data_IF_575710109145
#
_entry.id   IF_575710109145
#
_cell.length_a   1.000
_cell.length_b   1.000
_cell.length_c   1.000
_cell.angle_alpha   90.00
_cell.angle_beta   90.00
_cell.angle_gamma   90.00
#
_symmetry.space_group_name_H-M   'P 1'
#
loop_
_entity.id
_entity.type
_entity.pdbx_description
1 polymer ?
#
# COMPACT_ATOMS: atom_id res chain seq x y z
N UNK A 1 -25.35 -8.29 7.38
CA UNK A 1 -25.00 -9.74 7.59
C UNK A 1 -25.03 -9.86 9.55
N UNK A 2 -26.19 -10.53 9.61
CA UNK A 2 -26.68 -10.71 10.86
C UNK A 2 -25.54 -12.28 12.22
N UNK A 3 -25.46 -13.06 11.12
CA UNK A 3 -24.67 -14.07 11.50
C UNK A 3 -23.31 -14.14 10.85
N UNK A 4 -22.35 -14.43 11.52
CA UNK A 4 -20.72 -14.79 10.93
C UNK A 4 -20.96 -16.08 10.71
N UNK A 5 -20.32 -16.30 9.62
CA UNK A 5 -20.42 -17.76 9.11
C UNK A 5 -18.74 -18.28 9.47
N UNK A 6 -17.77 -17.43 9.70
CA UNK A 6 -16.48 -17.87 9.54
C UNK A 6 -16.49 -18.33 11.52
N UNK A 7 -15.49 -19.92 11.31
CA UNK A 7 -15.62 -20.17 12.87
C UNK A 7 -15.03 -19.19 13.94
N UNK A 8 -14.00 -18.51 12.92
CA UNK A 8 -12.29 -18.01 14.15
C UNK A 8 -13.45 -16.56 14.41
N UNK A 9 -14.41 -16.12 13.29
CA UNK A 9 -15.23 -14.66 13.89
C UNK A 9 -15.88 -14.62 15.40
N UNK A 10 -15.64 -13.14 15.86
CA UNK A 10 -15.85 -12.86 17.13
C UNK A 10 -17.13 -12.22 17.27
N UNK A 11 -17.87 -11.63 16.15
CA UNK A 11 -18.74 -10.67 15.75
C UNK A 11 -19.35 -10.46 14.77
N UNK A 12 -20.77 -10.01 14.50
CA UNK A 12 -21.00 -9.61 13.16
C UNK A 12 -20.58 -8.30 12.57
N UNK A 13 -20.32 -8.15 11.17
CA UNK A 13 -20.17 -6.64 11.03
C UNK A 13 -21.10 -5.62 11.40
N UNK A 14 -22.80 -6.21 11.32
CA UNK A 14 -23.08 -5.07 12.15
C UNK A 14 -22.86 -4.85 13.46
N UNK A 15 -22.65 -5.70 14.11
CA UNK A 15 -22.05 -5.47 15.45
C UNK A 15 -20.53 -4.47 15.64
N UNK A 16 -19.73 -4.06 14.91
CA UNK A 16 -18.68 -3.74 14.65
C UNK A 16 -19.12 -2.02 14.02
N UNK A 17 -20.01 -2.21 13.27
CA UNK A 17 -20.31 -0.68 12.52
C UNK A 17 -21.17 -0.12 14.07
N UNK A 18 -22.13 -0.69 14.77
CA UNK A 18 -22.59 0.25 15.96
C UNK A 18 -21.80 0.29 16.70
N UNK A 19 -20.89 -0.52 16.93
CA UNK A 19 -19.83 -0.05 18.58
C UNK A 19 -18.84 0.95 18.09
N UNK A 20 -18.52 1.21 16.07
CA UNK A 20 -17.77 2.41 15.70
C UNK A 20 -18.66 3.61 15.13
N UNK A 21 -20.07 3.96 15.82
CA UNK A 21 -21.04 4.60 14.90
C UNK A 21 -20.62 5.26 13.27
N UNK A 22 -20.57 3.85 12.88
CA UNK A 22 -20.19 3.69 11.45
C UNK A 22 -22.02 3.25 10.78
N UNK A 23 -22.16 4.42 9.71
CA UNK A 23 -23.72 4.20 9.10
C UNK A 23 -23.28 2.87 8.23
N UNK A 24 -24.25 2.30 8.14
CA UNK A 24 -24.23 0.89 6.90
C UNK A 24 -25.99 0.83 6.37
N UNK A 25 -25.41 0.61 4.76
CA UNK A 25 -27.20 -0.08 4.05
C UNK A 25 -26.82 -1.27 3.60
N UNK A 26 -28.15 -1.40 3.84
CA UNK A 26 -28.57 -2.95 3.56
C UNK A 26 -29.67 -3.35 2.82
N UNK A 27 -29.71 -4.30 1.88
CA UNK A 27 -30.73 -4.74 0.96
C UNK A 27 -31.03 -3.92 -0.54
N UNK A 28 -29.82 -3.28 -0.66
CA UNK A 28 -29.45 -2.34 -2.01
C UNK A 28 -29.14 -3.62 -2.65
N UNK A 29 -29.13 -3.50 -4.05
CA UNK A 29 -28.54 -4.22 -5.73
C UNK A 29 -26.87 -4.01 -5.18
N UNK A 30 -26.45 -4.62 -5.30
CA UNK A 30 -25.02 -4.41 -4.44
C UNK A 30 -24.28 -5.15 -6.33
N UNK A 31 -25.22 -5.77 -7.20
CA UNK A 31 -24.59 -6.50 -8.76
C UNK A 31 -24.58 -5.11 -9.57
N UNK A 32 -25.63 -4.62 -9.49
CA UNK A 32 -26.16 -3.44 -9.83
C UNK A 32 -24.84 -2.36 -9.80
N UNK A 33 -24.96 -2.11 -8.97
CA UNK A 33 -23.74 -0.88 -7.83
C UNK A 33 -22.10 -1.17 -8.57
N UNK A 34 -21.81 -2.64 -8.44
CA UNK A 34 -20.34 -3.31 -9.44
C UNK A 34 -20.42 -3.07 -10.66
N UNK A 35 -21.52 -3.16 -11.00
CA UNK A 35 -22.20 -3.01 -13.02
C UNK A 35 -21.72 -1.53 -13.03
N UNK A 36 -22.33 -0.80 -12.31
CA UNK A 36 -22.24 0.65 -12.95
C UNK A 36 -20.54 1.42 -12.53
N UNK A 37 -20.13 0.82 -10.80
CA UNK A 37 -18.28 1.36 -11.02
C UNK A 37 -17.74 0.67 -12.17
N UNK A 38 -18.14 -0.44 -12.58
CA UNK A 38 -16.86 -1.07 -13.93
C UNK A 38 -17.48 -0.43 -14.93
N UNK A 39 -18.18 0.34 -14.98
CA UNK A 39 -18.63 0.81 -16.70
C UNK A 39 -18.06 2.63 -16.67
N UNK A 40 -18.33 3.08 -15.21
CA UNK A 40 -17.86 4.60 -15.06
C UNK A 40 -16.69 5.04 -14.49
N UNK A 41 -15.97 3.94 -13.51
CA UNK A 41 -14.76 4.05 -12.48
C UNK A 41 -14.95 4.29 -11.47
N UNK A 42 -14.62 4.72 -10.18
CA UNK A 42 -15.20 4.89 -9.33
C UNK A 42 -15.66 6.13 -9.54
N UNK A 43 -16.60 6.64 -8.26
CA UNK A 43 -18.01 7.25 -8.28
C UNK A 43 -17.98 7.93 -6.66
N UNK A 44 -18.37 9.42 -6.81
CA UNK A 44 -18.95 9.84 -5.16
C UNK A 44 -20.23 9.41 -5.23
N UNK A 45 -20.48 8.92 -3.86
CA UNK A 45 -22.10 9.09 -3.49
C UNK A 45 -22.31 9.23 -2.20
N UNK A 46 -23.60 9.25 -2.06
CA UNK A 46 -24.10 9.79 -0.78
C UNK A 46 -25.45 8.63 -0.48
N UNK A 47 -25.52 8.68 0.68
CA UNK A 47 -26.70 7.69 1.64
C UNK A 47 -26.83 8.55 2.47
N UNK A 48 -28.61 8.44 2.66
CA UNK A 48 -29.11 8.77 4.11
C UNK A 48 -30.70 8.45 3.82
N UNK A 49 -31.35 8.93 4.73
CA UNK A 49 -33.09 8.42 5.02
C UNK A 49 -33.30 9.29 3.35
N UNK A 50 -34.45 8.50 3.07
CA UNK A 50 -35.45 8.90 2.23
C UNK A 50 -35.97 10.70 1.97
N UNK A 51 -36.07 10.78 2.74
CA UNK A 51 -36.93 12.03 3.26
C UNK A 51 -35.55 13.31 3.05
N UNK A 52 -34.85 12.97 3.05
CA UNK A 52 -33.56 14.09 3.06
C UNK A 52 -32.56 14.02 1.82
N UNK A 53 -33.75 13.54 0.20
CA UNK A 53 -32.88 13.20 -0.69
C UNK A 53 -32.30 14.97 -1.50
N UNK A 54 -32.85 15.82 -1.25
CA UNK A 54 -32.89 17.08 -1.77
C UNK A 54 -31.52 17.24 -0.84
N UNK A 55 -31.63 17.60 0.72
CA UNK A 55 -29.92 17.88 1.08
C UNK A 55 -29.03 16.63 0.53
N UNK A 56 -28.91 15.19 -0.10
CA UNK A 56 -27.98 14.56 -0.45
C UNK A 56 -27.00 14.67 -1.87
N UNK A 57 -28.54 15.92 -2.32
CA UNK A 57 -27.70 15.58 -3.46
C UNK A 57 -27.41 17.67 -3.44
N UNK A 58 -27.47 18.24 -2.58
CA UNK A 58 -26.65 19.30 -2.36
C UNK A 58 -25.37 18.82 -1.81
N UNK A 59 -25.23 17.80 -0.47
CA UNK A 59 -23.67 17.06 -0.02
C UNK A 59 -23.29 16.42 -1.79
N UNK A 60 -23.74 15.90 -2.20
CA UNK A 60 -23.02 15.37 -3.38
C UNK A 60 -22.12 16.33 -4.69
N UNK A 61 -22.91 17.21 -4.50
CA UNK A 61 -22.57 18.42 -5.57
C UNK A 61 -21.44 19.36 -4.78
N UNK A 62 -20.80 19.36 -3.70
CA UNK A 62 -20.35 19.96 -3.15
C UNK A 62 -18.78 18.74 -2.95
N UNK A 63 -18.90 17.52 -3.01
CA UNK A 63 -18.20 16.55 -2.59
C UNK A 63 -16.98 16.39 -3.73
N UNK A 64 -15.78 16.34 -3.14
CA UNK A 64 -14.56 16.42 -3.90
C UNK A 64 -13.73 14.92 -4.33
N UNK A 65 -13.58 14.33 -5.13
CA UNK A 65 -12.62 12.87 -5.05
C UNK A 65 -11.52 13.31 -3.94
N UNK A 66 -11.83 12.35 -2.85
CA UNK A 66 -10.27 11.74 -1.55
C UNK A 66 -9.11 12.13 -2.42
N UNK A 67 -8.75 11.97 -3.47
CA UNK A 67 -7.83 11.63 -4.48
C UNK A 67 -6.86 13.23 -4.25
N UNK A 68 -7.59 14.41 -3.94
CA UNK A 68 -7.46 15.85 -3.56
C UNK A 68 -6.71 16.04 -2.52
N UNK A 69 -6.96 15.73 -1.65
CA UNK A 69 -6.51 15.80 -0.41
C UNK A 69 -5.15 14.98 -0.05
N UNK A 70 -4.60 15.67 1.13
CA UNK A 70 -3.40 14.87 1.61
C UNK A 70 -3.78 13.68 2.62
N UNK A 71 -4.04 12.36 2.29
CA UNK A 71 -4.76 11.94 3.10
C UNK A 71 -3.59 11.02 3.88
N UNK A 72 -2.07 10.83 3.37
CA UNK A 72 -1.10 10.13 4.67
C UNK A 72 -1.22 11.53 5.32
N UNK A 73 -0.89 12.89 5.28
CA UNK A 73 -1.15 13.61 6.40
C UNK A 73 -1.92 13.30 7.57
N UNK A 74 -3.49 13.15 7.18
CA UNK A 74 -4.25 12.49 8.22
C UNK A 74 -4.21 11.64 8.70
N UNK A 75 -3.55 10.26 8.30
CA UNK A 75 -3.43 9.06 8.98
C UNK A 75 -2.26 8.60 9.23
N UNK A 76 -1.06 9.37 9.10
CA UNK A 76 -0.10 8.97 9.70
C UNK A 76 0.27 9.40 11.15
N UNK A 77 1.01 8.43 11.80
CA UNK A 77 1.11 8.66 13.60
C UNK A 77 1.47 10.26 14.06
N UNK A 78 2.00 11.05 15.39
CA UNK A 78 1.97 11.85 15.61
C UNK A 78 3.53 12.17 16.06
N UNK A 79 4.33 11.05 16.07
CA UNK A 79 5.44 11.15 16.47
C UNK A 79 6.24 9.34 16.38
N UNK A 80 7.63 9.42 16.37
CA UNK A 80 8.21 7.98 16.82
C UNK A 80 7.68 7.12 17.59
N UNK A 81 8.13 6.26 17.61
CA UNK A 81 6.77 5.53 18.08
C UNK A 81 7.81 3.85 18.27
N UNK A 82 8.79 2.97 19.26
CA UNK A 82 9.43 2.10 19.21
C UNK A 82 7.79 1.00 20.16
N UNK A 83 7.89 0.12 19.25
CA UNK A 83 6.72 -0.92 19.62
C UNK A 83 7.06 -2.11 20.17
N UNK A 84 8.09 -2.57 20.07
CA UNK A 84 8.51 -3.74 20.91
C UNK A 84 10.17 -3.81 21.30
N UNK A 85 10.42 -2.93 22.41
CA UNK A 85 11.66 -2.54 22.68
C UNK A 85 12.56 -4.05 23.43
N UNK A 86 13.97 -3.96 22.85
CA UNK A 86 14.64 -5.20 23.34
C UNK A 86 14.00 -6.60 22.52
N UNK A 87 13.18 -6.86 21.31
CA UNK A 87 12.72 -7.93 21.21
C UNK A 87 13.77 -8.52 20.50
N UNK A 88 14.56 -9.92 21.04
CA UNK A 88 14.92 -11.13 20.30
C UNK A 88 14.40 -12.21 19.85
N UNK A 89 15.23 -12.75 18.99
CA UNK A 89 14.78 -14.05 18.09
C UNK A 89 15.07 -15.55 19.24
N UNK A 90 14.62 -16.80 18.56
CA UNK A 90 14.18 -17.89 19.64
C UNK A 90 15.60 -18.12 20.39
N UNK A 91 16.92 -17.54 19.77
CA UNK A 91 18.10 -17.67 20.37
C UNK A 91 18.77 -16.97 21.15
N UNK A 92 18.01 -16.02 21.50
CA UNK A 92 18.24 -14.35 22.51
C UNK A 92 18.85 -13.88 21.85
N UNK A 93 18.81 -13.56 20.69
CA UNK A 93 19.81 -12.28 19.94
C UNK A 93 18.47 -11.45 19.28
N UNK A 94 19.31 -10.26 19.47
CA UNK A 94 18.61 -8.72 19.44
C UNK A 94 17.80 -9.33 18.14
N UNK A 95 16.91 -8.69 18.06
CA UNK A 95 15.96 -8.55 16.06
C UNK A 95 16.70 -7.20 15.66
N UNK A 96 17.03 -7.50 14.32
CA UNK A 96 17.75 -5.32 13.71
C UNK A 96 16.29 -5.13 13.75
N UNK A 97 17.02 -3.32 14.00
CA UNK A 97 15.72 -2.41 14.14
C UNK A 97 15.17 -1.85 12.45
N UNK A 98 14.10 -1.98 12.43
CA UNK A 98 13.47 -1.21 11.10
C UNK A 98 12.97 -0.13 11.60
N UNK A 99 12.84 0.78 10.69
CA UNK A 99 12.08 1.95 10.64
C UNK A 99 11.02 1.78 9.80
N UNK A 100 9.66 2.28 10.11
CA UNK A 100 8.48 1.69 9.52
C UNK A 100 7.84 2.79 9.41
N UNK A 101 7.87 3.62 8.38
CA UNK A 101 7.35 5.06 7.79
C UNK A 101 5.44 4.54 7.40
N UNK A 102 5.22 5.28 8.64
CA UNK A 102 3.46 5.01 8.06
C UNK A 102 3.14 6.79 7.11
N UNK A 103 2.59 5.71 6.19
CA UNK A 103 1.93 6.16 5.21
C UNK A 103 0.21 5.98 5.63
N UNK A 104 0.04 5.51 6.87
CA UNK A 104 -1.36 4.91 6.83
C UNK A 104 -1.58 3.15 6.89
N UNK A 105 -0.63 2.89 7.92
CA UNK A 105 0.06 1.39 7.94
C UNK A 105 -1.34 0.71 8.24
N UNK A 106 -1.48 -0.39 7.93
CA UNK A 106 -2.39 -1.46 8.85
C UNK A 106 -1.79 -1.91 10.02
N UNK A 107 -2.23 -1.98 11.20
CA UNK A 107 -1.80 -2.57 11.99
C UNK A 107 -0.97 -4.00 11.83
N UNK A 108 -1.91 -5.04 11.10
CA UNK A 108 -1.37 -6.25 11.00
C UNK A 108 -0.03 -6.60 10.18
N UNK A 109 -0.03 -5.27 9.43
CA UNK A 109 1.62 -4.77 8.91
C UNK A 109 2.87 -4.83 10.00
N UNK A 110 2.36 -3.96 11.09
CA UNK A 110 3.12 -3.65 12.09
C UNK A 110 3.11 -5.16 13.14
N UNK A 111 1.92 -5.86 13.34
CA UNK A 111 2.53 -7.16 13.96
C UNK A 111 3.47 -8.28 12.98
N UNK A 112 2.81 -8.32 12.10
CA UNK A 112 3.98 -9.17 11.46
C UNK A 112 5.68 -8.74 10.94
N UNK A 113 5.89 -7.44 11.20
CA UNK A 113 6.79 -6.73 11.26
C UNK A 113 7.96 -6.72 12.61
N UNK A 114 6.96 -7.18 13.85
CA UNK A 114 7.28 -7.18 15.25
C UNK A 114 7.53 -8.33 15.30
N UNK A 115 7.59 -9.41 14.18
CA UNK A 115 7.85 -10.77 14.92
C UNK A 115 9.16 -11.12 14.23
N UNK A 116 9.78 -10.02 13.14
CA UNK A 116 11.08 -10.20 13.10
C UNK A 116 12.43 -8.91 13.16
N UNK A 117 11.34 -8.22 13.13
CA UNK A 117 12.63 -6.38 13.83
C UNK A 117 11.90 -5.89 15.15
N UNK A 118 13.03 -5.08 16.37
CA UNK A 118 12.60 -3.93 17.30
C UNK A 118 11.92 -2.78 15.78
N UNK A 119 10.58 -2.87 16.30
CA UNK A 119 10.08 -1.27 14.93
C UNK A 119 9.76 -0.20 15.61
N UNK A 120 10.70 0.84 15.05
CA UNK A 120 10.01 2.29 15.19
C UNK A 120 9.52 2.30 14.29
N UNK A 121 7.93 2.74 14.30
CA UNK A 121 6.98 3.53 13.70
C UNK A 121 7.10 5.02 13.73
N UNK A 122 7.42 4.96 12.40
CA UNK A 122 7.76 6.78 11.92
C UNK A 122 6.60 7.62 11.16
N UNK A 123 6.50 8.80 11.60
CA UNK A 123 5.59 9.51 10.38
C UNK A 123 6.07 9.83 9.31
N UNK A 124 5.01 10.35 8.24
CA UNK A 124 5.16 9.91 7.06
C UNK A 124 6.92 11.13 7.07
N UNK A 125 6.16 12.15 7.22
CA UNK A 125 7.50 12.96 6.93
C UNK A 125 8.69 13.59 7.61
N UNK A 126 9.01 12.33 8.33
CA UNK A 126 10.39 12.30 9.20
C UNK A 126 11.63 12.19 8.68
N UNK A 127 12.17 12.85 8.54
CA UNK A 127 13.54 13.05 7.52
C UNK A 127 14.63 11.97 8.10
N UNK A 128 15.46 11.22 6.69
CA UNK A 128 15.79 10.27 6.96
C UNK A 128 17.19 10.41 8.14
N UNK A 129 17.98 11.70 7.95
CA UNK A 129 18.74 12.22 8.69
C UNK A 129 18.45 12.06 10.08
N UNK A 130 17.00 12.10 10.97
CA UNK A 130 16.55 12.27 12.02
C UNK A 130 16.15 10.53 12.67
N UNK A 131 15.36 9.93 11.59
CA UNK A 131 15.66 8.56 11.77
C UNK A 131 16.82 7.82 11.94
N UNK A 132 17.92 7.69 10.88
CA UNK A 132 19.31 7.32 11.62
C UNK A 132 19.98 8.07 12.57
N UNK A 133 20.17 9.22 13.01
CA UNK A 133 19.99 10.36 14.40
C UNK A 133 20.00 9.29 15.60
N UNK A 134 18.00 9.51 15.72
CA UNK A 134 17.56 9.22 16.86
C UNK A 134 17.38 7.71 16.74
N UNK A 135 17.10 6.89 15.63
CA UNK A 135 17.35 5.17 16.06
C UNK A 135 17.93 4.55 15.61
N UNK A 136 19.14 4.77 14.63
CA UNK A 136 19.85 3.69 13.97
C UNK A 136 19.67 2.60 13.58
N UNK A 137 18.39 2.97 12.55
CA UNK A 137 17.99 1.45 11.88
C UNK A 137 18.70 0.93 11.04
N UNK A 138 18.44 -0.73 10.90
CA UNK A 138 19.60 -1.57 10.02
C UNK A 138 18.78 -1.30 8.51
N UNK A 139 17.45 -1.17 8.49
CA UNK A 139 16.46 -1.32 7.09
C UNK A 139 15.36 -0.29 7.57
N UNK A 140 14.59 -0.38 6.29
CA UNK A 140 13.46 0.77 6.43
C UNK A 140 12.28 0.22 5.45
N UNK A 141 11.26 0.75 6.05
CA UNK A 141 10.13 -0.40 5.31
C UNK A 141 9.07 1.30 4.80
N UNK A 142 8.25 1.26 4.16
CA UNK A 142 7.16 2.26 3.59
C UNK A 142 6.11 1.03 3.54
N UNK A 143 5.00 1.86 4.29
CA UNK A 143 3.97 0.99 4.32
C UNK A 143 2.82 1.28 3.49
N UNK A 144 1.90 0.77 3.55
CA UNK A 144 0.66 0.86 2.66
C UNK A 144 0.14 2.27 3.27
N UNK A 145 -0.77 2.69 2.45
CA UNK A 145 -1.75 3.71 2.89
C UNK A 145 -3.04 4.66 1.93
N UNK A 146 -3.46 5.46 1.78
CA UNK A 146 -5.03 6.09 1.14
C UNK A 146 -4.09 7.21 -0.16
N UNK A 147 -4.76 7.34 -0.88
CA UNK A 147 -4.72 8.73 -1.34
C UNK A 147 -4.30 8.32 -3.07
N UNK A 148 -3.62 9.46 -3.65
CA UNK A 148 -2.84 9.88 -4.50
C UNK A 148 -1.36 9.64 -3.94
N UNK A 149 -0.70 8.72 -5.03
CA UNK A 149 1.07 8.54 -4.54
C UNK A 149 1.60 10.10 -4.67
N UNK A 150 0.96 10.90 -5.93
CA UNK A 150 2.30 11.35 -6.75
C UNK A 150 1.61 13.32 -5.73
N UNK A 151 0.51 13.06 -5.28
CA UNK A 151 0.45 14.41 -3.95
C UNK A 151 1.03 15.02 -3.64
N UNK A 152 1.49 16.37 -3.67
CA UNK A 152 2.10 17.37 -3.33
C UNK A 152 2.14 17.19 -1.38
N UNK A 153 2.76 16.56 -0.72
CA UNK A 153 2.10 16.72 0.57
C UNK A 153 3.42 15.63 1.44
N UNK A 154 2.48 15.07 2.01
CA UNK A 154 3.30 13.71 3.62
C UNK A 154 3.70 12.57 2.54
N UNK A 155 3.23 12.13 1.43
CA UNK A 155 3.22 11.24 0.36
C UNK A 155 4.58 11.57 -0.56
N UNK A 156 5.18 12.64 -0.93
CA UNK A 156 6.29 13.15 -1.24
C UNK A 156 7.52 13.12 -0.29
N UNK A 157 7.03 13.72 1.14
CA UNK A 157 8.18 13.75 1.90
C UNK A 157 8.65 12.12 2.46
N UNK A 158 7.85 11.03 2.17
CA UNK A 158 7.93 9.94 2.35
C UNK A 158 8.67 9.08 1.13
N UNK A 159 8.45 9.84 0.34
CA UNK A 159 9.40 9.38 -1.04
C UNK A 159 10.47 9.94 -1.22
N UNK A 160 11.09 10.98 -0.38
CA UNK A 160 12.17 11.50 -0.18
C UNK A 160 12.85 10.64 0.86
N UNK A 161 12.28 10.09 1.86
CA UNK A 161 12.96 9.43 2.51
C UNK A 161 13.61 8.09 2.40
N UNK A 162 12.67 7.49 2.07
CA UNK A 162 12.43 6.13 0.79
C UNK A 162 14.04 6.17 0.09
N UNK A 163 14.23 7.31 -0.91
CA UNK A 163 15.17 7.59 -1.96
C UNK A 163 16.56 7.90 -1.70
N UNK A 164 16.21 8.44 -0.04
CA UNK A 164 17.71 8.92 0.62
C UNK A 164 18.28 7.77 1.43
N UNK A 165 17.13 6.48 1.62
CA UNK A 165 17.40 5.43 2.08
C UNK A 165 18.05 4.37 1.26
N UNK A 166 17.63 4.68 0.07
CA UNK A 166 18.30 3.76 -0.94
C UNK A 166 19.43 3.87 -1.27
N UNK A 167 19.56 4.93 -1.69
CA UNK A 167 20.96 6.00 -1.80
C UNK A 167 22.18 5.97 -1.43
N UNK A 168 21.65 5.94 0.35
CA UNK A 168 22.82 5.13 1.97
C UNK A 168 22.88 4.15 1.36
N UNK A 169 22.49 3.33 0.74
CA UNK A 169 22.65 1.47 0.64
C UNK A 169 21.91 0.68 2.16
N UNK A 170 20.62 1.30 2.79
CA UNK A 170 20.01 0.69 3.56
C UNK A 170 18.59 0.12 3.00
N UNK A 171 18.95 -1.60 3.21
CA UNK A 171 18.00 -2.14 2.70
C UNK A 171 16.59 -1.15 3.04
N UNK A 172 15.44 -1.46 2.17
CA UNK A 172 14.58 -0.66 1.92
C UNK A 172 13.46 -2.26 1.35
N UNK A 173 12.25 -1.77 1.71
CA UNK A 173 10.91 -2.35 1.62
C UNK A 173 9.32 -1.41 1.71
N UNK A 174 8.77 -1.97 0.04
CA UNK A 174 7.41 -0.89 0.14
C UNK A 174 6.38 -1.70 0.00
N UNK A 175 5.30 -1.85 0.64
CA UNK A 175 4.30 -2.52 0.33
C UNK A 175 3.28 -1.38 -0.16
N UNK A 176 2.01 -1.88 -0.80
CA UNK A 176 1.19 -1.16 -2.09
C UNK A 176 1.41 0.86 -1.93
N UNK A 177 0.72 1.44 -1.48
CA UNK A 177 1.79 2.87 -1.46
C UNK A 177 2.98 3.15 -1.39
N UNK A 178 3.61 2.52 -0.18
CA UNK A 178 4.98 2.14 -0.40
C UNK A 178 5.92 1.90 -1.79
N UNK A 179 5.36 0.75 -2.58
CA UNK A 179 5.81 0.15 -3.88
C UNK A 179 5.73 1.55 -4.96
N UNK A 180 4.35 2.31 -4.55
CA UNK A 180 4.09 3.62 -5.89
C UNK A 180 4.90 4.65 -5.28
N UNK A 181 5.57 5.04 -4.13
CA UNK A 181 6.43 6.10 -4.16
C UNK A 181 7.83 5.68 -4.66
N UNK A 182 8.17 4.40 -4.09
CA UNK A 182 9.42 3.88 -4.96
C UNK A 182 9.83 3.45 -6.14
N UNK A 183 8.20 3.52 -7.44
CA UNK A 183 8.50 3.57 -8.22
C UNK A 183 8.77 4.96 -8.66
N UNK A 184 7.73 6.28 -8.39
CA UNK A 184 7.93 7.48 -8.10
C UNK A 184 9.38 8.04 -8.07
N UNK A 185 10.02 8.01 -7.18
CA UNK A 185 11.22 8.04 -6.98
C UNK A 185 12.20 7.26 -7.83
N UNK A 186 12.11 6.27 -8.88
CA UNK A 186 12.22 5.56 -9.62
C UNK A 186 12.60 6.02 -10.92
N UNK A 187 11.54 7.07 -10.97
CA UNK A 187 11.45 7.86 -12.39
C UNK A 187 9.99 7.31 -12.76
N UNK A 188 9.13 6.59 -12.61
CA UNK A 188 8.35 6.23 -13.35
C UNK A 188 7.08 6.68 -12.76
N UNK A 189 6.22 6.66 -13.23
CA UNK A 189 5.20 7.72 -13.60
C UNK A 189 3.61 6.84 -12.79
N UNK A 190 3.08 7.20 -12.13
CA UNK A 190 1.71 6.68 -11.41
C UNK A 190 0.42 7.09 -12.26
N UNK A 191 -0.58 6.15 -12.19
CA UNK A 191 -1.75 6.48 -12.81
C UNK A 191 -3.36 5.89 -12.23
N UNK A 192 -4.35 6.60 -12.78
CA UNK A 192 -5.48 5.87 -11.66
C UNK A 192 -5.90 4.88 -12.55
N UNK A 193 -6.32 3.69 -11.95
CA UNK A 193 -6.78 2.44 -12.25
C UNK A 193 -8.36 3.24 -12.48
N UNK A 194 -8.99 2.52 -13.50
CA UNK A 194 -10.48 3.16 -13.41
C UNK A 194 -11.37 2.43 -12.01
N UNK A 195 -11.08 1.79 -11.89
CA UNK A 195 -12.30 1.12 -10.89
C UNK A 195 -11.25 0.24 -9.57
N UNK A 196 -9.89 0.36 -9.96
CA UNK A 196 -8.75 -0.16 -9.15
C UNK A 196 -8.76 -1.74 -8.69
N UNK A 197 -7.88 -2.35 -8.02
CA UNK A 197 -8.05 -3.74 -7.54
C UNK A 197 -7.91 -3.99 -6.48
N UNK A 198 -8.96 -4.91 -6.37
CA UNK A 198 -9.95 -4.71 -4.96
C UNK A 198 -10.11 -5.97 -4.62
N UNK A 199 -9.90 -6.93 -3.46
CA UNK A 199 -10.49 -8.27 -3.58
C UNK A 199 -9.03 -9.15 -2.82
N UNK A 200 -9.56 -10.30 -2.45
CA UNK A 200 -8.55 -11.69 -2.11
C UNK A 200 -8.44 -12.82 -3.03
N UNK A 201 -8.57 -12.18 -4.20
CA UNK A 201 -8.46 -13.57 -5.54
C UNK A 201 -7.53 -12.79 -6.74
N UNK A 202 -6.60 -11.68 -5.87
CA UNK A 202 -5.81 -11.40 -7.63
C UNK A 202 -4.49 -12.15 -8.23
N UNK A 203 -4.41 -12.67 -9.04
CA UNK A 203 -3.48 -13.56 -9.65
C UNK A 203 -2.26 -12.72 -9.79
N UNK A 204 -1.25 -12.96 -9.20
CA UNK A 204 0.11 -12.34 -9.64
C UNK A 204 1.43 -12.70 -10.16
N UNK A 205 1.71 -12.54 -11.19
CA UNK A 205 2.62 -13.73 -11.53
C UNK A 205 4.40 -12.90 -11.15
N UNK A 206 5.43 -14.10 -10.39
CA UNK A 206 6.63 -13.57 -10.48
C UNK A 206 6.92 -13.91 -12.02
N UNK A 207 7.63 -13.03 -12.59
CA UNK A 207 8.13 -13.04 -13.85
C UNK A 207 10.15 -13.88 -13.53
N UNK A 208 10.50 -13.59 -12.64
CA UNK A 208 11.79 -14.68 -12.81
C UNK A 208 11.32 -16.00 -12.59
N UNK A 209 10.77 -16.52 -11.74
CA UNK A 209 10.02 -17.91 -10.88
C UNK A 209 8.72 -18.45 -12.20
N UNK A 210 8.30 -17.51 -12.67
CA UNK A 210 6.93 -17.55 -13.54
C UNK A 210 5.72 -18.35 -12.23
N UNK A 211 5.60 -18.29 -10.99
CA UNK A 211 4.77 -18.69 -10.05
C UNK A 211 3.81 -17.72 -10.10
N UNK A 212 2.75 -18.07 -10.24
CA UNK A 212 1.30 -17.40 -10.20
C UNK A 212 0.89 -17.65 -8.46
N UNK A 213 0.85 -16.27 -7.41
CA UNK A 213 0.62 -16.05 -5.94
C UNK A 213 -0.73 -15.63 -6.23
N UNK A 214 -2.09 -16.14 -5.47
CA UNK A 214 -3.18 -15.47 -4.76
C UNK A 214 -3.11 -14.67 -4.41
N UNK A 215 -3.40 -13.37 -4.51
CA UNK A 215 -2.77 -11.96 -3.50
C UNK A 215 -4.12 -11.21 -3.71
N UNK A 216 -4.18 -10.34 -2.00
CA UNK A 216 -5.36 -9.80 -1.61
C UNK A 216 -4.59 -8.45 -2.14
N UNK A 217 -5.35 -7.37 -2.64
CA UNK A 217 -5.11 -6.25 -3.25
C UNK A 217 -6.47 -5.24 -2.38
N UNK A 218 -6.16 -3.91 -2.25
CA UNK A 218 -7.05 -3.10 -2.79
C UNK A 218 -6.35 -1.25 -2.82
N UNK A 219 -6.14 -1.35 -3.92
CA UNK A 219 -5.25 -0.04 -4.64
C UNK A 219 -6.03 0.77 -5.61
N UNK A 220 -6.25 2.06 -5.52
CA UNK A 220 -6.85 2.53 -6.75
C UNK A 220 -5.90 3.13 -8.15
N UNK A 221 -4.28 3.24 -7.49
CA UNK A 221 -3.25 3.59 -8.37
C UNK A 221 -2.52 2.34 -8.71
N UNK A 222 -1.56 2.44 -9.65
CA UNK A 222 -0.84 1.32 -10.45
C UNK A 222 0.49 2.29 -10.86
N UNK A 223 1.83 1.69 -10.03
CA UNK A 223 3.12 2.23 -11.44
C UNK A 223 3.01 1.66 -13.02
N UNK A 224 2.89 3.02 -13.83
CA UNK A 224 3.20 2.78 -15.38
C UNK A 224 4.29 2.09 -15.79
N UNK A 225 3.75 1.18 -16.53
CA UNK A 225 5.37 -0.35 -17.00
C UNK A 225 6.10 0.72 -18.18
N UNK A 226 6.94 0.73 -17.44
CA UNK A 226 8.31 1.09 -18.37
C UNK A 226 8.60 1.09 -19.81
N UNK A 227 7.98 -0.43 -20.32
CA UNK A 227 8.67 -1.03 -21.75
C UNK A 227 6.71 -2.11 -21.89
N UNK A 228 6.28 -0.76 -22.20
CA UNK A 228 4.40 -1.40 -22.02
C UNK A 228 4.26 -3.21 -23.10
N UNK A 229 3.80 -3.62 -22.19
CA UNK A 229 3.41 -5.40 -22.88
C UNK A 229 4.62 -5.96 -22.65
N UNK A 230 5.56 -6.17 -21.83
CA UNK A 230 6.51 -7.03 -22.04
C UNK A 230 6.14 -8.15 -20.52
N UNK A 231 5.64 -9.35 -20.87
CA UNK A 231 5.00 -10.63 -19.61
C UNK A 231 6.61 -11.39 -19.54
N UNK A 232 7.93 -10.26 -19.71
CA UNK A 232 9.07 -11.30 -19.39
C UNK A 232 10.06 -10.16 -18.72
N UNK A 233 10.73 -11.13 -17.71
CA UNK A 233 11.99 -10.35 -16.58
C UNK A 233 12.99 -10.09 -18.05
N UNK A 234 12.89 -8.30 -17.49
CA UNK A 234 14.31 -7.50 -18.63
C UNK A 234 14.30 -6.98 -17.45
N UNK A 235 15.48 -6.31 -17.54
CA UNK A 235 16.39 -5.37 -16.47
C UNK A 235 15.62 -4.25 -17.53
N UNK A 236 15.20 -3.10 -16.94
CA UNK A 236 15.00 -1.96 -17.14
C UNK A 236 16.08 -1.23 -17.46
N UNK A 237 17.19 -1.76 -17.60
CA UNK A 237 17.96 -0.54 -18.24
C UNK A 237 18.13 0.31 -19.21
N UNK A 238 16.49 0.39 -19.96
CA UNK A 238 15.61 1.48 -20.47
C UNK A 238 15.16 2.67 -19.89
N UNK A 239 15.36 2.89 -18.52
CA UNK A 239 14.60 3.54 -17.87
C UNK A 239 15.58 4.29 -17.04
N UNK A 240 17.05 4.02 -16.77
CA UNK A 240 17.88 4.65 -16.09
C UNK A 240 17.97 6.26 -16.72
N UNK A 241 17.57 6.67 -18.04
CA UNK A 241 17.66 7.96 -18.56
C UNK A 241 16.92 8.66 -18.17
N UNK A 242 15.61 8.79 -17.40
CA UNK A 242 14.80 9.43 -17.03
C UNK A 242 15.43 10.30 -15.82
N UNK A 243 15.60 11.68 -16.20
CA UNK A 243 15.91 12.86 -15.52
C UNK A 243 15.64 12.99 -13.88
N UNK A 244 14.18 12.33 -14.02
CA UNK A 244 13.67 11.68 -12.73
C UNK A 244 14.06 10.63 -11.87
N UNK A 245 14.78 9.57 -12.11
CA UNK A 245 15.52 8.98 -11.05
C UNK A 245 16.17 9.09 -10.04
N UNK A 246 15.69 9.32 -8.74
CA UNK A 246 16.11 9.84 -8.04
C UNK A 246 17.07 8.74 -6.92
N UNK A 247 16.59 7.88 -7.13
CA UNK A 247 17.13 6.70 -6.65
C UNK A 247 18.75 6.70 -7.20
N UNK A 248 19.33 6.65 -8.21
CA UNK A 248 20.39 6.71 -8.61
C UNK A 248 20.87 4.62 -8.57
N UNK A 249 19.70 4.13 -8.61
CA UNK A 249 19.87 2.67 -9.23
C UNK A 249 19.23 2.40 -10.37
N UNK A 250 19.80 1.23 -10.75
CA UNK A 250 18.64 0.58 -12.01
C UNK A 250 17.73 -0.70 -11.26
N UNK A 251 16.24 -0.79 -11.66
CA UNK A 251 15.56 -1.79 -11.34
C UNK A 251 14.63 -2.71 -12.56
N UNK A 252 13.77 -4.06 -11.98
CA UNK A 252 13.26 -4.37 -12.83
C UNK A 252 12.14 -4.74 -12.55
N UNK A 253 11.13 -4.98 -13.37
CA UNK A 253 9.25 -5.63 -12.87
C UNK A 253 9.58 -6.82 -12.37
N UNK A 254 9.32 -7.09 -11.29
CA UNK A 254 9.35 -8.11 -10.54
C UNK A 254 8.54 -9.16 -10.66
N UNK A 255 6.98 -8.43 -10.88
CA UNK A 255 5.68 -8.93 -10.27
C UNK A 255 4.40 -7.77 -11.42
N UNK A 256 4.06 -9.01 -11.83
CA UNK A 256 2.76 -8.07 -12.57
C UNK A 256 1.25 -9.11 -12.14
N UNK A 257 0.32 -7.92 -12.73
CA UNK A 257 -1.19 -8.92 -12.61
C UNK A 257 -1.20 -9.83 -13.78
N UNK A 258 -1.57 -11.16 -13.46
CA UNK A 258 -1.69 -11.91 -14.85
C UNK A 258 -3.48 -11.74 -14.96
N UNK A 259 -3.83 -10.69 -14.87
CA UNK A 259 -4.97 -10.45 -15.66
C UNK A 259 -4.99 -9.30 -16.75
N UNK A 260 -4.14 -8.26 -15.93
CA UNK A 260 -4.55 -6.98 -17.28
C UNK A 260 -3.01 -6.14 -17.24
N UNK A 261 -1.70 -7.10 -16.85
CA UNK A 261 -0.32 -6.38 -16.77
C UNK A 261 0.06 -5.30 -15.99
N UNK A 262 -0.70 -5.22 -14.91
CA UNK A 262 -0.61 -4.12 -14.14
C UNK A 262 0.94 -4.68 -13.04
N UNK A 263 1.87 -3.44 -12.95
CA UNK A 263 3.08 -3.69 -12.04
C UNK A 263 2.50 -3.74 -11.24
N UNK A 264 3.12 -4.93 -10.46
CA UNK A 264 3.07 -5.46 -8.70
C UNK A 264 3.84 -5.47 -7.83
N UNK A 265 4.97 -5.02 -8.90
CA UNK A 265 6.88 -5.19 -7.90
C UNK A 265 7.85 -5.00 -8.34
N UNK A 266 8.58 -4.29 -7.76
CA UNK A 266 9.60 -4.05 -8.34
C UNK A 266 10.91 -4.17 -7.67
N UNK A 267 11.87 -4.78 -8.24
CA UNK A 267 13.36 -5.25 -7.35
C UNK A 267 14.35 -3.90 -8.58
N UNK A 268 15.45 -3.41 -7.27
CA UNK A 268 16.46 -2.98 -7.23
C UNK A 268 17.90 -4.10 -7.50
N UNK A 269 18.27 -3.34 -8.65
CA UNK A 269 19.36 -4.59 -9.35
C UNK A 269 20.59 -4.56 -8.50
N UNK A 270 20.84 -3.28 -7.73
CA UNK A 270 22.34 -2.71 -7.27
C UNK A 270 22.11 -2.13 -6.04
N UNK A 271 20.89 -2.30 -5.49
CA UNK A 271 20.53 -1.99 -3.79
C UNK A 271 19.36 -3.05 -3.37
N UNK A 272 20.01 -3.15 -2.32
CA UNK A 272 19.09 -4.12 -1.28
C UNK A 272 17.50 -3.36 -1.26
N UNK A 273 16.97 -3.40 -2.03
CA UNK A 273 15.72 -3.13 -1.90
C UNK A 273 14.48 -3.52 -2.88
N UNK A 274 13.19 -3.76 -2.50
CA UNK A 274 12.27 -4.53 -3.08
C UNK A 274 10.79 -4.11 -3.17
N UNK A 275 9.71 -3.76 -3.52
CA UNK A 275 8.21 -3.64 -3.43
C UNK A 275 7.28 -4.34 -4.00
N UNK A 276 6.46 -4.71 -3.49
CA UNK A 276 4.96 -5.03 -3.94
C UNK A 276 4.16 -4.10 -3.15
N UNK A 277 2.82 -4.48 -4.85
CA UNK A 277 2.07 -3.33 -4.70
C UNK A 277 0.49 -4.44 -3.85
N UNK A 278 0.75 -5.67 -3.50
CA UNK A 278 -0.17 -6.28 -2.86
C UNK A 278 -0.02 -6.28 -1.80
N UNK A 279 -1.11 -7.04 -0.59
CA UNK A 279 -0.72 -7.43 0.38
C UNK A 279 -0.40 -8.68 1.09
N UNK A 280 0.76 -8.89 1.22
CA UNK A 280 1.33 -10.48 1.92
C UNK A 280 0.30 -10.58 3.44
N UNK A 281 -0.05 -9.24 4.09
CA UNK A 281 0.05 -9.70 5.28
C UNK A 281 -1.80 -9.84 5.33
N UNK A 282 -2.35 -9.42 4.37
CA UNK A 282 -3.57 -9.89 4.70
C UNK A 282 -4.07 -11.58 4.71
N UNK A 283 -4.85 -11.85 5.75
CA UNK A 283 -5.38 -13.38 6.06
C UNK A 283 -6.83 -13.51 5.47
N UNK A 284 -7.41 -13.12 4.76
CA UNK A 284 -8.82 -13.71 4.21
C UNK A 284 -8.16 -15.09 3.32
N UNK A 285 -6.95 -15.93 3.52
CA UNK A 285 -7.35 -16.61 2.57
C UNK A 285 -7.62 -16.37 0.95
N UNK A 286 -6.57 -17.76 0.29
CA UNK A 286 -5.48 -18.01 0.42
C UNK A 286 -4.71 -17.72 0.53
N UNK A 287 -3.37 -18.06 1.62
CA UNK A 287 -1.97 -17.53 2.08
C UNK A 287 -0.55 -17.57 1.37
N UNK A 288 -0.98 -18.05 -0.25
CA UNK A 288 0.04 -18.20 -1.23
C UNK A 288 0.89 -17.05 -0.87
N UNK A 289 0.74 -15.65 -0.62
CA UNK A 289 1.41 -14.27 -0.91
C UNK A 289 1.96 -14.06 0.82
N UNK A 290 2.18 -15.14 1.71
CA UNK A 290 2.90 -15.10 2.77
C UNK A 290 3.90 -14.97 3.20
N UNK A 291 4.71 -16.32 2.44
CA UNK A 291 6.30 -16.22 2.47
C UNK A 291 6.97 -14.98 1.54
N UNK A 292 6.35 -14.14 1.23
CA UNK A 292 6.98 -13.28 0.55
C UNK A 292 7.02 -11.59 1.28
#
# INVERSE_FOLDING_TARGET
MTFPDHRDSVGSVHDLLVAHNIPGIEGIDTRALTRRVREHGTLLCVFGPSEKVQEMELILEELTPPDADDLVAQVTCNGPTLLNPGAEDSEGRPLPRLAAIDCGVKHNILRELCKRFEVVWCPADMPLEEIIRDWSPDALFASNGPGDPAHPGAATEARKTLAAAVRHGMPVMGICLGHQLMGLAAGLRTYKLRYGHRGSNQPVMDLETRRVYITSQNHGFAVEDPVQGMLAPHPSGACSDTSDNVLGAEFMVRHVNSNDGTVEGLDLLDKPAFTIQFHPEACPGPHDASPL
#
